data_IF_665424447673
#
_entry.id   IF_665424447673
#
_cell.length_a   1.000
_cell.length_b   1.000
_cell.length_c   1.000
_cell.angle_alpha   90.00
_cell.angle_beta   90.00
_cell.angle_gamma   90.00
#
_symmetry.space_group_name_H-M   'P 1'
#
loop_
_entity.id
_entity.type
_entity.pdbx_description
1 polymer ?
#
# COMPACT_ATOMS: atom_id res chain seq x y z
N UNK A 1 84.15 36.21 26.90
CA UNK A 1 82.91 35.94 26.07
C UNK A 1 81.95 34.96 27.25
N UNK A 2 81.24 35.85 27.07
CA UNK A 2 79.38 35.85 26.59
C UNK A 2 79.04 34.28 26.32
N UNK A 3 77.49 34.48 26.97
CA UNK A 3 76.74 35.65 26.83
C UNK A 3 75.44 34.92 27.73
N UNK A 4 74.79 35.39 28.79
CA UNK A 4 73.38 35.48 29.55
C UNK A 4 72.77 34.54 29.76
N UNK A 5 72.34 33.84 30.79
CA UNK A 5 71.10 34.39 31.72
C UNK A 5 69.91 34.11 31.74
N UNK A 6 69.29 32.57 32.87
CA UNK A 6 68.44 33.39 34.08
C UNK A 6 67.45 34.16 33.88
N UNK A 7 66.60 33.36 34.39
CA UNK A 7 65.41 33.51 35.21
C UNK A 7 63.94 33.14 35.04
N UNK A 8 63.52 32.28 36.34
CA UNK A 8 62.04 32.42 36.66
C UNK A 8 60.89 33.52 36.93
N UNK A 9 59.79 33.32 36.85
CA UNK A 9 58.84 33.83 38.31
C UNK A 9 57.49 33.76 37.53
N UNK A 10 56.65 33.30 38.82
CA UNK A 10 55.60 33.03 38.83
C UNK A 10 54.75 34.86 38.52
N UNK A 11 53.51 34.87 38.34
CA UNK A 11 52.36 35.74 38.60
C UNK A 11 50.80 35.42 38.68
N UNK A 12 50.50 36.19 39.41
CA UNK A 12 48.98 35.51 40.57
C UNK A 12 47.79 36.62 39.92
N UNK A 13 46.53 36.25 39.87
CA UNK A 13 45.42 36.48 40.34
C UNK A 13 44.96 37.97 39.48
N UNK A 14 43.50 38.39 38.91
CA UNK A 14 42.25 38.58 39.43
C UNK A 14 41.06 37.93 39.54
N UNK A 15 40.22 37.94 39.72
CA UNK A 15 38.45 37.13 40.01
C UNK A 15 37.86 38.90 40.24
N UNK A 16 37.34 38.84 39.30
CA UNK A 16 36.02 39.91 38.99
C UNK A 16 34.88 39.06 39.28
N UNK A 17 33.78 39.04 39.88
CA UNK A 17 32.55 38.66 40.36
C UNK A 17 31.57 40.12 40.04
N UNK A 18 30.28 39.73 39.03
CA UNK A 18 29.17 40.41 38.83
C UNK A 18 27.69 39.53 38.90
N UNK A 19 27.35 39.27 39.80
CA UNK A 19 26.08 38.82 40.13
C UNK A 19 24.45 39.44 39.71
N UNK A 20 23.77 39.28 38.91
CA UNK A 20 22.31 39.76 38.89
C UNK A 20 21.83 39.81 37.55
N UNK A 21 21.17 39.76 36.68
CA UNK A 21 19.69 39.09 37.23
C UNK A 21 18.95 38.70 35.52
N UNK A 22 18.24 37.82 36.10
CA UNK A 22 16.73 37.26 35.42
C UNK A 22 16.66 37.63 34.00
N UNK A 23 16.57 36.19 33.54
CA UNK A 23 15.72 35.17 32.89
C UNK A 23 15.59 34.15 32.80
N UNK A 24 14.63 33.35 33.22
CA UNK A 24 14.57 31.80 33.39
C UNK A 24 14.51 31.28 31.51
N UNK A 25 15.70 30.59 31.53
CA UNK A 25 15.32 30.14 30.90
C UNK A 25 14.33 28.87 31.15
N UNK A 26 13.41 28.79 31.16
CA UNK A 26 12.28 27.84 30.98
C UNK A 26 13.04 27.22 29.35
N UNK A 27 13.37 26.03 29.93
CA UNK A 27 14.01 25.23 28.96
C UNK A 27 12.26 24.48 28.76
N UNK A 28 11.87 24.99 27.85
CA UNK A 28 10.75 23.78 27.27
C UNK A 28 11.61 22.56 26.54
N UNK A 29 12.20 21.62 27.90
CA UNK A 29 11.72 20.90 27.05
C UNK A 29 10.38 20.42 26.75
N UNK A 30 10.08 20.23 25.62
CA UNK A 30 9.15 19.61 24.70
C UNK A 30 9.43 18.41 24.84
N UNK A 31 9.35 17.67 25.69
CA UNK A 31 9.20 15.92 25.81
C UNK A 31 9.24 15.68 25.13
N UNK A 32 11.09 15.22 24.40
CA UNK A 32 10.85 14.58 23.04
C UNK A 32 10.41 13.00 23.38
N UNK A 33 8.90 12.82 23.54
CA UNK A 33 8.63 11.39 23.57
C UNK A 33 8.93 10.59 22.83
N UNK A 34 9.90 9.49 23.26
CA UNK A 34 10.58 9.10 22.34
C UNK A 34 9.45 8.63 21.22
N UNK A 35 9.34 8.97 19.78
CA UNK A 35 8.75 7.94 18.91
C UNK A 35 8.78 6.45 18.84
N UNK A 36 7.67 6.10 19.11
CA UNK A 36 7.80 4.04 19.67
C UNK A 36 8.54 3.70 18.37
N UNK A 37 9.23 2.81 18.76
CA UNK A 37 10.03 2.12 17.37
C UNK A 37 8.91 1.02 17.11
N UNK A 38 8.48 0.99 16.01
CA UNK A 38 7.31 0.33 14.69
C UNK A 38 8.18 -0.37 14.27
N UNK A 39 7.41 -1.67 14.12
CA UNK A 39 8.02 -2.87 13.45
C UNK A 39 6.67 -4.17 12.67
N UNK A 40 6.98 -4.35 11.70
CA UNK A 40 6.16 -4.99 10.81
C UNK A 40 6.20 -6.89 10.94
N UNK A 41 5.79 -7.93 11.31
CA UNK A 41 5.83 -8.75 10.88
C UNK A 41 4.45 -9.59 9.62
N UNK A 42 5.11 -10.01 8.39
CA UNK A 42 4.50 -10.30 7.94
C UNK A 42 3.46 -11.42 8.11
N UNK A 43 2.24 -11.34 7.86
CA UNK A 43 1.31 -12.59 8.22
C UNK A 43 0.71 -13.44 7.18
N UNK A 44 0.03 -13.97 7.37
CA UNK A 44 -0.26 -15.22 6.02
C UNK A 44 -1.17 -14.32 4.82
N UNK A 45 -0.83 -14.87 4.04
CA UNK A 45 -1.03 -14.27 2.42
C UNK A 45 -2.32 -14.77 2.10
N UNK A 46 -2.79 -16.16 3.09
CA UNK A 46 -4.21 -17.03 2.76
C UNK A 46 -4.49 -17.59 4.46
N UNK A 47 -5.99 -17.77 4.50
CA UNK A 47 -6.51 -18.14 6.04
C UNK A 47 -5.73 -19.18 6.18
N UNK A 48 -6.00 -19.55 7.27
CA UNK A 48 -5.78 -20.93 7.75
C UNK A 48 -6.00 -22.23 7.82
N UNK A 49 -7.56 -21.95 7.03
CA UNK A 49 -8.32 -22.55 6.86
C UNK A 49 -8.43 -23.18 5.67
N UNK A 50 -7.85 -21.61 4.88
CA UNK A 50 -7.88 -22.14 3.41
C UNK A 50 -6.37 -23.12 3.40
N UNK A 51 -5.47 -23.37 4.47
CA UNK A 51 -4.69 -23.94 3.80
C UNK A 51 -4.69 -26.03 4.10
N UNK A 52 -6.07 -26.09 3.52
CA UNK A 52 -6.84 -27.43 3.12
C UNK A 52 -5.47 -26.81 1.67
N UNK A 53 -4.47 -27.22 1.87
CA UNK A 53 -4.24 -27.65 0.24
C UNK A 53 -4.95 -28.86 -0.06
N UNK A 54 -5.83 -28.25 -1.48
CA UNK A 54 -6.22 -29.32 -1.70
C UNK A 54 -5.57 -30.79 -1.91
N UNK A 55 -5.91 -32.01 -1.58
CA UNK A 55 -5.35 -33.06 -1.25
C UNK A 55 -4.63 -33.61 -2.22
N UNK A 56 -3.82 -34.60 -2.48
CA UNK A 56 -3.59 -35.14 -3.24
C UNK A 56 -4.39 -35.99 -3.77
N UNK A 57 -5.54 -36.29 -3.70
CA UNK A 57 -6.78 -36.92 -4.11
C UNK A 57 -7.98 -35.65 -4.81
N UNK A 58 -7.69 -34.60 -4.64
CA UNK A 58 -8.23 -33.40 -4.79
C UNK A 58 -7.31 -32.93 -5.93
N UNK A 59 -6.23 -33.11 -6.25
CA UNK A 59 -5.55 -32.51 -6.91
C UNK A 59 -5.74 -33.79 -8.50
N UNK A 60 -5.96 -34.99 -7.82
CA UNK A 60 -5.97 -36.60 -9.05
C UNK A 60 -7.41 -36.20 -9.74
N UNK A 61 -8.34 -35.84 -8.64
CA UNK A 61 -9.79 -35.42 -9.53
C UNK A 61 -10.18 -34.11 -10.55
N UNK A 62 -8.90 -32.69 -10.57
CA UNK A 62 -9.05 -32.22 -11.32
C UNK A 62 -8.48 -32.19 -12.20
N UNK A 63 -6.73 -33.49 -11.84
CA UNK A 63 -6.59 -34.16 -13.13
C UNK A 63 -7.15 -34.63 -14.29
N UNK A 64 -8.02 -35.53 -13.37
CA UNK A 64 -9.02 -36.51 -14.22
C UNK A 64 -10.06 -35.64 -14.87
N UNK A 65 -10.51 -34.76 -14.33
CA UNK A 65 -11.25 -33.82 -15.01
C UNK A 65 -10.96 -33.15 -16.69
N UNK A 66 -9.92 -32.45 -16.25
CA UNK A 66 -8.91 -31.95 -17.37
C UNK A 66 -8.96 -33.44 -18.54
N UNK A 67 -8.61 -34.06 -17.66
CA UNK A 67 -8.10 -35.65 -19.04
C UNK A 67 -9.70 -35.79 -19.51
N UNK A 68 -10.77 -36.01 -19.14
CA UNK A 68 -11.95 -36.41 -19.38
C UNK A 68 -12.83 -35.64 -20.27
N UNK A 69 -12.34 -33.79 -19.89
CA UNK A 69 -12.87 -33.03 -20.78
C UNK A 69 -11.94 -31.98 -21.20
N UNK A 70 -10.46 -32.31 -21.88
CA UNK A 70 -9.62 -32.06 -22.31
C UNK A 70 -9.71 -30.79 -23.02
N UNK A 71 -10.71 -29.93 -23.64
CA UNK A 71 -11.39 -28.78 -24.22
C UNK A 71 -12.38 -27.62 -23.34
N UNK A 72 -12.21 -28.66 -22.28
CA UNK A 72 -12.98 -27.53 -21.02
C UNK A 72 -11.91 -26.74 -20.26
N UNK A 73 -12.78 -25.24 -20.28
CA UNK A 73 -11.92 -23.77 -20.06
C UNK A 73 -12.03 -23.52 -18.41
N UNK A 74 -13.52 -24.50 -17.63
CA UNK A 74 -13.67 -24.15 -16.57
C UNK A 74 -12.79 -25.45 -15.75
N UNK A 75 -12.81 -26.67 -16.12
CA UNK A 75 -11.72 -27.69 -15.59
C UNK A 75 -10.11 -27.22 -15.46
N UNK A 76 -9.63 -26.77 -16.84
CA UNK A 76 -8.61 -26.32 -16.43
C UNK A 76 -8.16 -25.48 -15.55
N UNK A 77 -9.22 -24.27 -15.71
CA UNK A 77 -9.07 -23.10 -14.64
C UNK A 77 -8.89 -23.07 -13.15
N UNK A 78 -9.67 -24.79 -13.48
CA UNK A 78 -9.68 -25.39 -11.81
C UNK A 78 -8.38 -25.65 -11.04
N UNK A 79 -8.12 -26.82 -12.27
CA UNK A 79 -6.46 -27.23 -11.83
C UNK A 79 -5.72 -26.69 -11.48
N UNK A 80 -5.19 -25.21 -12.52
CA UNK A 80 -4.39 -24.37 -12.24
C UNK A 80 -4.50 -23.44 -10.88
N UNK A 81 -5.88 -23.13 -10.49
CA UNK A 81 -6.26 -22.89 -8.99
C UNK A 81 -5.77 -23.51 -7.77
N UNK A 82 -6.28 -24.79 -8.34
CA UNK A 82 -6.43 -26.19 -7.48
C UNK A 82 -4.56 -26.33 -6.97
N UNK A 83 -3.64 -26.57 -8.16
CA UNK A 83 -2.32 -26.18 -8.20
C UNK A 83 -1.81 -25.16 -7.32
N UNK A 84 -2.28 -23.72 -7.95
CA UNK A 84 -1.80 -23.09 -7.04
C UNK A 84 -1.88 -22.48 -5.82
N UNK A 85 -3.50 -22.78 -4.88
CA UNK A 85 -3.48 -23.16 -3.93
C UNK A 85 -3.30 -24.33 -2.96
N UNK A 86 -2.00 -25.41 -3.58
CA UNK A 86 -1.49 -26.42 -3.06
C UNK A 86 0.04 -25.79 -3.04
N UNK A 87 -0.02 -24.87 -3.07
CA UNK A 87 1.45 -24.15 -3.33
C UNK A 87 2.72 -24.95 -4.21
N UNK A 88 1.72 -25.84 -5.19
CA UNK A 88 2.14 -26.23 -6.41
C UNK A 88 2.55 -25.17 -7.66
N UNK A 89 2.86 -24.46 -7.04
CA UNK A 89 3.26 -23.08 -7.99
C UNK A 89 4.36 -23.40 -9.66
N UNK A 90 4.70 -24.16 -9.11
CA UNK A 90 5.77 -25.19 -10.64
C UNK A 90 4.88 -25.76 -11.59
N UNK A 91 4.14 -26.82 -10.87
CA UNK A 91 3.01 -27.63 -11.51
C UNK A 91 1.55 -26.64 -12.02
N UNK A 92 1.22 -25.69 -11.02
CA UNK A 92 0.60 -24.67 -11.84
C UNK A 92 0.70 -23.97 -12.97
N UNK A 93 1.85 -23.24 -13.18
CA UNK A 93 2.56 -22.82 -14.01
C UNK A 93 2.70 -23.49 -15.36
N UNK A 94 3.06 -24.67 -15.24
CA UNK A 94 2.96 -25.93 -16.09
C UNK A 94 1.93 -26.15 -16.54
N UNK A 95 0.78 -26.32 -15.83
CA UNK A 95 -0.24 -26.62 -16.07
C UNK A 95 -1.06 -25.44 -17.26
N UNK A 96 -1.09 -23.62 -16.74
CA UNK A 96 -1.46 -22.92 -17.39
C UNK A 96 -0.70 -22.68 -18.47
N UNK A 97 1.06 -23.08 -19.05
CA UNK A 97 1.42 -23.34 -19.81
C UNK A 97 0.75 -24.18 -21.43
N UNK A 98 0.66 -25.04 -20.45
CA UNK A 98 -0.33 -26.34 -21.66
C UNK A 98 -1.53 -26.18 -21.94
N UNK A 99 -2.43 -25.81 -21.14
CA UNK A 99 -3.83 -24.96 -21.28
C UNK A 99 -3.38 -23.73 -22.31
N UNK A 100 -2.15 -22.66 -22.43
CA UNK A 100 -2.31 -21.84 -23.60
C UNK A 100 -1.52 -22.21 -24.49
N UNK A 101 -0.57 -23.37 -24.94
CA UNK A 101 -0.94 -24.16 -25.77
C UNK A 101 -2.19 -24.59 -26.78
N UNK A 102 -3.05 -24.92 -26.22
CA UNK A 102 -4.23 -25.29 -26.34
C UNK A 102 -5.52 -23.77 -27.17
N UNK A 103 -5.77 -23.40 -26.42
CA UNK A 103 -6.05 -22.42 -26.28
C UNK A 103 -5.47 -20.87 -26.17
N UNK A 104 -4.55 -20.62 -27.47
CA UNK A 104 -3.50 -19.76 -27.55
C UNK A 104 -4.07 -17.90 -27.33
N UNK A 105 -5.48 -18.26 -27.53
CA UNK A 105 -5.97 -16.49 -27.60
C UNK A 105 -6.69 -16.10 -26.03
N UNK A 106 -7.21 -17.56 -25.84
CA UNK A 106 -7.45 -16.76 -23.94
C UNK A 106 -7.05 -15.95 -23.25
N UNK A 107 -7.39 -14.72 -22.85
CA UNK A 107 -6.33 -14.38 -21.94
C UNK A 107 -6.66 -14.23 -20.59
N UNK A 108 -7.50 -15.23 -19.93
CA UNK A 108 -7.87 -15.67 -18.64
C UNK A 108 -6.27 -16.26 -18.36
N UNK A 109 -5.70 -17.39 -19.15
CA UNK A 109 -4.50 -18.45 -19.14
C UNK A 109 -3.33 -17.46 -18.91
N UNK A 110 -4.02 -16.45 -20.26
CA UNK A 110 -2.10 -15.31 -20.45
C UNK A 110 -1.77 -15.07 -19.12
N UNK A 111 -3.22 -14.46 -18.14
CA UNK A 111 -3.22 -13.48 -16.90
C UNK A 111 -2.79 -14.57 -15.96
N UNK A 112 -3.24 -15.86 -15.99
CA UNK A 112 -2.55 -16.54 -15.00
C UNK A 112 -1.32 -17.16 -15.27
N UNK A 113 -1.30 -16.87 -16.25
CA UNK A 113 0.30 -17.03 -16.23
C UNK A 113 1.75 -16.25 -15.80
N UNK A 114 1.06 -14.88 -15.93
CA UNK A 114 1.93 -13.66 -15.18
C UNK A 114 1.88 -13.60 -13.70
N UNK A 115 0.51 -14.07 -13.20
CA UNK A 115 -0.15 -13.90 -11.58
C UNK A 115 1.06 -15.25 -11.34
N UNK A 116 0.94 -16.61 -11.84
CA UNK A 116 2.00 -17.26 -11.50
C UNK A 116 3.44 -16.60 -11.34
N UNK A 117 4.09 -16.67 -12.27
CA UNK A 117 5.55 -15.49 -12.55
C UNK A 117 6.04 -14.73 -11.23
N UNK A 118 4.36 -13.76 -11.04
CA UNK A 118 4.86 -12.90 -10.00
C UNK A 118 4.75 -13.51 -8.67
N UNK A 119 3.96 -14.77 -8.51
CA UNK A 119 3.98 -15.34 -6.65
C UNK A 119 5.68 -16.14 -7.16
N UNK A 120 6.04 -16.52 -8.18
CA UNK A 120 7.19 -17.27 -8.07
C UNK A 120 8.90 -16.13 -8.07
N UNK A 121 8.42 -14.78 -7.78
CA UNK A 121 9.07 -13.78 -7.56
C UNK A 121 9.72 -13.88 -9.13
N UNK A 122 9.19 -14.15 -10.12
CA UNK A 122 9.77 -13.97 -11.40
C UNK A 122 9.36 -12.95 -12.39
N UNK A 123 9.85 -11.82 -11.86
CA UNK A 123 9.38 -10.29 -12.20
C UNK A 123 9.61 -9.98 -13.62
N UNK A 124 10.18 -10.46 -14.35
CA UNK A 124 10.82 -10.38 -16.07
C UNK A 124 9.50 -11.10 -16.83
N UNK A 125 9.69 -12.47 -16.17
CA UNK A 125 8.62 -13.50 -17.21
C UNK A 125 7.12 -12.95 -16.50
N UNK A 126 6.83 -12.23 -15.55
CA UNK A 126 5.09 -11.83 -15.13
C UNK A 126 4.92 -10.90 -16.32
N UNK A 127 5.95 -9.78 -16.26
CA UNK A 127 6.13 -8.44 -17.25
C UNK A 127 6.06 -8.65 -18.92
N UNK A 128 6.31 -9.83 -19.00
CA UNK A 128 6.42 -10.40 -20.21
C UNK A 128 4.57 -11.04 -21.06
N UNK A 129 4.42 -12.06 -19.74
CA UNK A 129 3.10 -12.41 -19.91
C UNK A 129 1.95 -11.42 -19.93
N UNK A 130 1.84 -10.40 -19.51
CA UNK A 130 1.53 -9.06 -18.94
C UNK A 130 1.39 -8.09 -20.62
N UNK A 131 2.64 -8.20 -20.93
CA UNK A 131 2.68 -7.26 -22.22
C UNK A 131 1.82 -8.35 -23.25
N UNK A 132 1.85 -9.80 -23.54
CA UNK A 132 1.42 -10.27 -24.43
C UNK A 132 -0.16 -9.70 -24.17
N UNK A 133 -0.61 -9.69 -22.94
CA UNK A 133 -2.52 -9.31 -22.57
C UNK A 133 -2.73 -7.82 -23.00
N UNK A 134 -1.82 -7.24 -23.28
CA UNK A 134 -1.81 -5.72 -23.64
C UNK A 134 -1.66 -6.01 -25.08
N UNK A 135 -0.66 -6.41 -25.56
CA UNK A 135 -0.83 -6.49 -26.99
C UNK A 135 -1.93 -7.39 -28.01
N UNK A 136 -2.57 -8.09 -26.86
CA UNK A 136 -3.68 -8.62 -27.38
C UNK A 136 -4.68 -8.02 -27.70
N UNK A 137 -4.91 -6.86 -26.36
CA UNK A 137 -5.98 -6.04 -25.75
C UNK A 137 -5.38 -4.84 -25.44
N UNK A 138 -4.62 -3.89 -26.70
CA UNK A 138 -4.73 -2.54 -26.92
C UNK A 138 -5.36 -1.47 -26.03
N UNK A 139 -6.29 -1.72 -26.60
CA UNK A 139 -7.34 -1.02 -25.81
C UNK A 139 -8.62 -1.09 -25.13
N UNK A 140 -7.67 -2.12 -23.82
CA UNK A 140 -8.61 -2.31 -22.94
C UNK A 140 -7.51 -1.59 -21.62
N UNK A 141 -8.54 -1.21 -20.68
CA UNK A 141 -8.33 -0.15 -19.61
C UNK A 141 -7.44 -0.81 -18.54
N UNK A 142 -8.04 -2.46 -18.50
CA UNK A 142 -8.09 -3.24 -17.41
C UNK A 142 -6.11 -3.80 -17.76
N UNK A 143 -6.28 -4.14 -18.95
CA UNK A 143 -4.99 -4.86 -19.63
C UNK A 143 -3.90 -4.17 -19.10
N UNK A 144 -4.08 -2.58 -19.72
CA UNK A 144 -2.78 -1.65 -19.02
C UNK A 144 -2.66 -1.35 -17.98
N UNK A 145 -3.93 -1.22 -16.94
CA UNK A 145 -4.03 -1.53 -15.40
C UNK A 145 -3.13 -2.70 -15.13
N UNK A 146 -3.21 -3.53 -14.95
CA UNK A 146 -2.76 -5.03 -14.94
C UNK A 146 -1.32 -5.21 -15.03
N UNK A 147 -0.77 -4.63 -16.24
CA UNK A 147 0.88 -4.23 -16.62
C UNK A 147 1.12 -3.74 -15.31
N UNK A 148 0.77 -1.87 -15.73
CA UNK A 148 1.46 -1.23 -14.92
C UNK A 148 1.21 -1.97 -13.49
N UNK A 149 0.57 -2.55 -12.74
CA UNK A 149 0.38 -3.34 -10.99
C UNK A 149 1.77 -4.39 -11.29
N UNK A 150 1.87 -5.00 -12.16
CA UNK A 150 3.61 -5.68 -11.97
C UNK A 150 4.61 -5.21 -12.47
N UNK A 151 4.68 -4.11 -13.06
CA UNK A 151 5.86 -2.91 -13.05
C UNK A 151 5.91 -2.31 -11.70
N UNK A 152 5.05 -1.88 -10.80
CA UNK A 152 5.24 -1.19 -9.78
C UNK A 152 5.58 -2.24 -8.74
N UNK A 153 5.49 -3.30 -8.52
CA UNK A 153 6.42 -4.42 -7.35
C UNK A 153 6.98 -4.54 -8.42
N UNK A 154 7.40 -4.53 -9.39
CA UNK A 154 9.26 -4.64 -9.80
C UNK A 154 10.18 -3.52 -9.37
N UNK A 155 9.22 -2.49 -8.96
CA UNK A 155 9.70 -0.85 -9.15
C UNK A 155 10.59 -0.11 -10.03
N UNK A 156 9.33 -0.80 -11.24
CA UNK A 156 9.58 0.08 -12.40
C UNK A 156 8.28 1.15 -12.72
N UNK A 157 8.53 2.41 -11.81
CA UNK A 157 7.49 3.19 -11.66
C UNK A 157 7.42 3.71 -12.40
N UNK A 158 8.71 4.21 -13.50
CA UNK A 158 8.71 5.08 -15.01
C UNK A 158 7.32 4.43 -15.63
N UNK A 159 8.05 3.15 -16.38
CA UNK A 159 7.18 2.00 -17.10
C UNK A 159 5.90 1.92 -16.54
N UNK A 160 5.29 1.84 -15.08
CA UNK A 160 4.01 1.58 -14.84
C UNK A 160 3.05 3.06 -14.49
N UNK A 161 3.66 4.07 -14.83
CA UNK A 161 3.00 5.23 -15.16
C UNK A 161 2.62 5.80 -16.45
N UNK A 162 3.51 5.22 -17.33
CA UNK A 162 3.05 5.37 -19.06
C UNK A 162 1.74 4.07 -19.31
N UNK A 163 1.88 2.90 -18.18
CA UNK A 163 0.42 2.04 -18.82
C UNK A 163 -0.84 2.40 -17.74
N UNK A 164 -0.31 3.49 -16.94
CA UNK A 164 -1.49 4.38 -16.39
C UNK A 164 -2.20 4.97 -16.89
N UNK A 165 -1.22 5.84 -17.48
CA UNK A 165 -1.39 7.20 -18.17
C UNK A 165 -2.50 6.22 -19.48
N UNK A 166 -1.58 5.27 -20.47
CA UNK A 166 -2.91 4.63 -21.41
C UNK A 166 -4.06 4.16 -20.63
N UNK A 167 -4.41 3.49 -19.97
CA UNK A 167 -5.50 3.00 -18.73
C UNK A 167 -6.55 4.52 -18.77
N UNK A 168 -5.72 5.43 -18.23
CA UNK A 168 -6.62 6.58 -18.06
C UNK A 168 -6.91 6.99 -19.09
N UNK A 169 -6.44 7.33 -20.42
CA UNK A 169 -6.69 7.55 -21.77
C UNK A 169 -8.51 6.56 -22.25
N UNK A 170 -8.16 5.30 -21.69
CA UNK A 170 -8.89 4.66 -22.59
C UNK A 170 -10.24 4.29 -21.52
N UNK A 171 -10.41 5.10 -20.27
CA UNK A 171 -11.08 4.90 -18.76
C UNK A 171 -10.92 5.63 -17.84
N UNK A 172 -11.03 7.40 -18.69
CA UNK A 172 -11.06 8.92 -18.27
C UNK A 172 -11.99 8.73 -17.33
N UNK A 173 -13.38 8.21 -16.67
CA UNK A 173 -14.10 8.34 -15.68
C UNK A 173 -14.05 7.17 -14.51
N UNK A 174 -12.99 6.41 -14.89
CA UNK A 174 -12.32 5.33 -13.83
C UNK A 174 -11.77 6.03 -12.98
N UNK A 175 -12.55 6.51 -11.81
CA UNK A 175 -11.45 7.31 -10.79
C UNK A 175 -10.38 6.24 -9.83
N UNK A 176 -10.83 4.72 -10.37
CA UNK A 176 -9.58 4.06 -9.46
C UNK A 176 -8.03 4.32 -10.24
N UNK A 177 -8.40 4.02 -11.60
CA UNK A 177 -7.08 4.53 -12.45
C UNK A 177 -6.43 6.08 -12.40
N UNK A 178 -7.41 6.84 -12.18
CA UNK A 178 -6.49 8.00 -11.84
C UNK A 178 -6.46 7.87 -10.29
N UNK A 179 -6.68 7.44 -9.60
CA UNK A 179 -5.61 7.57 -8.08
C UNK A 179 -4.91 6.66 -8.02
N UNK A 180 -4.79 5.61 -8.97
CA UNK A 180 -3.50 4.68 -9.01
C UNK A 180 -2.69 5.84 -10.14
N UNK A 181 -2.45 5.94 -10.85
CA UNK A 181 -1.87 7.10 -11.87
C UNK A 181 -0.90 7.79 -11.24
N UNK A 182 -1.92 9.00 -10.25
CA UNK A 182 -1.62 9.57 -9.34
C UNK A 182 -0.97 9.44 -8.07
N UNK A 183 -1.05 8.29 -7.22
CA UNK A 183 -0.41 7.71 -6.55
C UNK A 183 1.01 7.39 -6.83
N UNK A 184 1.02 6.42 -8.53
CA UNK A 184 2.58 6.00 -8.71
C UNK A 184 3.47 7.12 -9.61
N UNK A 185 2.94 8.49 -9.43
CA UNK A 185 3.06 9.46 -10.16
C UNK A 185 4.12 10.31 -8.70
N UNK A 186 3.35 10.25 -7.64
CA UNK A 186 3.84 10.69 -6.23
C UNK A 186 5.08 9.66 -6.09
N UNK A 187 5.04 8.58 -6.11
CA UNK A 187 6.14 7.63 -6.12
C UNK A 187 7.85 7.83 -6.99
N UNK A 188 7.15 8.35 -8.48
CA UNK A 188 8.06 8.34 -9.29
C UNK A 188 8.66 9.93 -9.12
N UNK A 189 8.06 10.80 -8.56
CA UNK A 189 8.35 11.92 -7.92
C UNK A 189 9.38 12.00 -7.32
N UNK A 190 9.00 11.36 -6.17
CA UNK A 190 9.73 11.08 -4.80
C UNK A 190 11.53 10.21 -5.59
N UNK A 191 10.93 9.61 -6.41
CA UNK A 191 12.60 8.80 -6.95
C UNK A 191 13.25 9.45 -7.58
N UNK A 192 12.70 10.40 -8.62
CA UNK A 192 13.32 11.31 -9.49
C UNK A 192 14.01 12.50 -8.61
N UNK A 193 13.17 13.25 -7.40
CA UNK A 193 13.88 13.90 -6.58
C UNK A 193 15.34 13.47 -6.07
N UNK A 194 15.32 12.18 -5.56
CA UNK A 194 16.01 11.41 -4.94
C UNK A 194 17.42 11.41 -5.73
N UNK A 195 16.81 11.24 -6.86
CA UNK A 195 18.12 11.26 -8.29
C UNK A 195 18.72 12.96 -8.67
N UNK A 196 18.10 13.74 -8.27
CA UNK A 196 18.23 15.26 -8.60
C UNK A 196 17.86 15.77 -9.72
N UNK A 197 16.47 14.93 -10.33
CA UNK A 197 15.49 15.35 -11.28
C UNK A 197 14.70 16.43 -10.68
N UNK A 198 14.98 17.15 -10.06
CA UNK A 198 13.58 18.10 -9.39
C UNK A 198 12.77 18.71 -10.10
N UNK A 199 12.90 19.11 -11.70
CA UNK A 199 12.36 19.64 -12.10
C UNK A 199 11.07 19.07 -13.02
N UNK A 200 11.45 17.29 -12.92
CA UNK A 200 10.68 16.43 -13.75
C UNK A 200 9.62 15.92 -12.00
N UNK A 201 10.35 15.56 -11.21
CA UNK A 201 9.51 15.70 -9.85
C UNK A 201 8.80 16.56 -9.32
N UNK A 202 8.93 17.17 -9.83
CA UNK A 202 7.53 19.03 -9.73
C UNK A 202 6.70 18.65 -10.59
N UNK A 203 6.76 18.39 -11.94
CA UNK A 203 5.80 18.72 -12.92
C UNK A 203 5.10 17.01 -11.78
N UNK A 204 5.74 15.90 -11.96
CA UNK A 204 4.64 14.48 -11.75
C UNK A 204 4.18 15.05 -10.36
N UNK A 205 4.62 15.50 -9.63
CA UNK A 205 3.94 16.32 -7.97
C UNK A 205 2.64 16.84 -8.09
N UNK A 206 2.69 18.12 -9.36
CA UNK A 206 1.58 18.73 -9.26
C UNK A 206 0.77 18.04 -10.15
N UNK A 207 0.94 17.47 -11.03
CA UNK A 207 0.39 16.52 -11.88
C UNK A 207 -0.51 15.33 -10.78
N UNK A 208 0.04 14.62 -9.96
CA UNK A 208 -0.87 14.14 -9.00
C UNK A 208 -1.80 15.02 -7.93
N UNK A 209 -1.24 16.02 -7.96
CA UNK A 209 -2.01 16.74 -6.79
C UNK A 209 -2.74 17.38 -7.26
N UNK A 210 -2.69 17.68 -8.43
CA UNK A 210 -4.56 18.23 -9.55
C UNK A 210 -4.99 16.98 -9.48
N UNK A 211 -4.49 15.41 -9.32
CA UNK A 211 -5.50 14.50 -9.83
C UNK A 211 -6.04 13.84 -8.59
N UNK A 212 -5.21 14.03 -7.40
CA UNK A 212 -6.08 14.10 -6.44
C UNK A 212 -6.90 14.85 -5.65
N UNK A 213 -7.35 16.01 -6.22
CA UNK A 213 -8.30 16.99 -6.00
C UNK A 213 -9.26 16.80 -6.97
N UNK A 214 -9.10 16.45 -7.81
CA UNK A 214 -10.40 15.86 -9.53
C UNK A 214 -10.68 14.97 -9.06
N UNK A 215 -10.58 13.63 -8.03
CA UNK A 215 -10.91 12.78 -6.79
C UNK A 215 -11.52 13.05 -6.02
N UNK A 216 -11.37 13.98 -5.54
CA UNK A 216 -12.25 14.71 -4.38
C UNK A 216 -13.07 14.97 -4.47
N UNK A 217 -13.18 16.20 -5.59
CA UNK A 217 -14.16 17.28 -6.23
C UNK A 217 -15.10 16.31 -6.74
N UNK A 218 -14.85 15.00 -7.48
CA UNK A 218 -16.01 14.96 -8.71
C UNK A 218 -17.11 14.22 -7.39
N UNK A 219 -18.24 14.20 -8.31
CA UNK A 219 -19.51 14.25 -7.77
C UNK A 219 -19.80 12.51 -7.79
N UNK A 220 -19.12 11.94 -8.77
CA UNK A 220 -19.59 10.27 -8.96
C UNK A 220 -18.19 9.67 -8.30
N UNK A 221 -16.86 10.36 -7.19
CA UNK A 221 -15.94 9.81 -7.03
C UNK A 221 -16.85 9.20 -5.97
N UNK A 222 -16.89 7.65 -5.84
CA UNK A 222 -17.05 7.01 -4.87
C UNK A 222 -15.69 7.22 -3.40
N UNK A 223 -16.73 7.78 -2.11
CA UNK A 223 -16.01 7.49 -1.29
C UNK A 223 -14.88 6.82 -0.80
N UNK A 224 -14.75 5.44 -0.95
CA UNK A 224 -13.54 4.61 -0.96
C UNK A 224 -12.34 5.72 -1.78
N UNK A 225 -12.37 6.08 -2.97
CA UNK A 225 -11.37 6.37 -3.52
C UNK A 225 -11.13 7.57 -3.09
N UNK A 226 -12.35 8.94 -2.96
CA UNK A 226 -12.08 10.01 -2.01
C UNK A 226 -11.12 9.91 -1.12
N UNK A 227 -11.50 9.35 -0.16
CA UNK A 227 -11.04 8.76 0.75
C UNK A 227 -9.19 9.05 1.09
N UNK A 228 -8.69 8.00 0.56
CA UNK A 228 -7.35 7.49 0.34
C UNK A 228 -7.10 9.19 -0.59
N UNK A 229 -7.03 9.40 -1.55
CA UNK A 229 -6.95 10.92 -2.58
C UNK A 229 -6.99 12.22 -1.30
N UNK A 230 -7.88 12.16 -0.80
CA UNK A 230 -7.98 13.01 0.88
C UNK A 230 -6.69 13.12 1.11
N UNK A 231 -6.58 11.60 1.74
CA UNK A 231 -5.23 11.74 2.53
C UNK A 231 -3.90 11.79 2.28
N UNK A 232 -3.61 11.29 0.48
CA UNK A 232 -2.75 11.62 -0.16
C UNK A 232 -2.55 13.26 -0.28
N UNK A 233 -3.45 13.66 -0.14
CA UNK A 233 -3.61 15.30 -0.48
C UNK A 233 -3.10 15.50 0.79
N UNK A 234 -3.66 15.61 2.38
CA UNK A 234 -3.42 16.10 3.40
C UNK A 234 -1.38 15.45 3.35
N UNK A 235 -0.78 14.31 3.31
CA UNK A 235 0.56 14.28 2.71
C UNK A 235 1.62 14.83 2.40
N UNK A 236 0.81 15.30 0.91
CA UNK A 236 1.44 16.23 0.14
C UNK A 236 1.62 18.00 0.72
N UNK A 237 0.17 18.41 1.63
CA UNK A 237 0.13 19.67 2.18
C UNK A 237 0.74 19.60 3.95
N UNK A 238 1.35 18.44 4.14
CA UNK A 238 2.15 18.21 5.30
C UNK A 238 3.38 18.52 5.24
N UNK A 239 3.61 17.87 4.24
CA UNK A 239 5.61 17.73 3.72
C UNK A 239 5.68 19.05 3.20
N UNK A 240 5.18 20.07 2.25
CA UNK A 240 4.97 21.37 2.04
C UNK A 240 5.01 22.08 3.35
N UNK A 241 4.04 22.24 4.13
CA UNK A 241 4.21 22.36 5.47
C UNK A 241 5.38 22.48 6.29
N UNK A 242 5.91 21.41 6.32
CA UNK A 242 7.09 20.88 7.21
C UNK A 242 8.08 21.77 6.46
N UNK A 243 8.78 21.60 4.99
CA UNK A 243 9.62 22.12 4.60
C UNK A 243 9.62 23.85 4.35
N UNK A 244 8.61 24.71 4.35
CA UNK A 244 8.51 26.13 4.80
C UNK A 244 8.31 26.43 6.26
N UNK A 245 9.58 27.88 6.35
CA UNK A 245 9.60 28.60 7.61
C UNK A 245 8.61 29.97 7.76
N UNK A 246 8.05 29.96 6.41
CA UNK A 246 6.92 31.14 6.32
C UNK A 246 5.80 30.78 7.01
N UNK A 247 5.31 31.52 8.02
CA UNK A 247 4.22 31.51 9.54
C UNK A 247 3.02 31.47 8.55
N UNK A 248 2.38 32.31 8.04
CA UNK A 248 1.41 32.03 6.90
C UNK A 248 0.92 31.35 6.17
N UNK A 249 2.00 30.74 5.17
CA UNK A 249 2.27 29.25 4.62
C UNK A 249 1.62 28.34 5.27
N UNK A 250 2.15 28.29 6.64
CA UNK A 250 2.22 27.10 7.35
C UNK A 250 0.27 27.52 7.66
N UNK A 251 0.29 28.19 8.47
CA UNK A 251 -1.14 28.17 8.47
C UNK A 251 -2.54 27.80 7.64
N UNK A 252 -1.77 28.45 6.35
CA UNK A 252 -2.66 28.22 5.19
C UNK A 252 -2.89 26.80 4.86
N UNK A 253 -1.78 26.03 5.01
CA UNK A 253 -1.48 24.33 4.86
C UNK A 253 -1.88 23.56 5.74
N UNK A 254 -1.99 24.33 7.15
CA UNK A 254 -2.71 23.57 8.20
C UNK A 254 -4.21 23.42 8.04
N UNK A 255 -4.65 24.51 7.99
CA UNK A 255 -6.01 25.01 7.52
C UNK A 255 -6.86 23.83 6.27
N UNK A 256 -5.91 23.62 4.79
CA UNK A 256 -5.92 22.98 3.93
C UNK A 256 -6.03 21.28 3.96
N UNK A 257 -5.14 21.32 5.72
CA UNK A 257 -5.29 19.94 5.77
C UNK A 257 -6.31 18.98 6.90
N UNK A 258 -6.93 20.70 7.75
CA UNK A 258 -8.16 20.54 8.55
C UNK A 258 -9.18 20.38 7.58
N UNK A 259 -9.41 20.96 6.49
CA UNK A 259 -11.28 20.74 5.36
C UNK A 259 -11.10 19.79 4.77
N UNK A 260 -9.38 18.51 4.49
CA UNK A 260 -9.78 16.81 3.94
C UNK A 260 -10.22 16.38 5.34
N UNK A 261 -10.90 16.28 6.00
CA UNK A 261 -11.48 15.70 7.38
C UNK A 261 -10.89 14.18 7.40
N UNK A 262 -9.37 14.20 7.25
CA UNK A 262 -8.59 12.89 7.15
C UNK A 262 -8.28 12.52 9.00
N UNK A 263 -8.54 12.71 9.72
CA UNK A 263 -8.21 12.67 11.10
C UNK A 263 -6.36 12.62 10.97
N UNK A 264 -5.85 13.25 10.55
CA UNK A 264 -4.21 13.57 10.64
C UNK A 264 -3.27 13.05 9.40
N UNK A 265 -2.46 14.19 9.58
CA UNK A 265 -2.00 13.88 7.78
C UNK A 265 -0.56 13.20 8.18
N UNK A 266 -0.09 12.99 9.57
CA UNK A 266 0.78 12.36 9.94
C UNK A 266 0.44 11.04 10.60
N UNK A 267 0.38 9.86 10.94
CA UNK A 267 -0.32 8.35 11.72
C UNK A 267 1.57 7.78 12.03
N UNK A 268 1.24 7.16 13.40
CA UNK A 268 2.14 6.13 13.42
C UNK A 268 2.11 4.65 12.73
N UNK A 269 0.39 4.19 12.47
CA UNK A 269 0.43 3.14 11.65
C UNK A 269 -1.04 3.66 10.82
N UNK A 270 -1.25 3.49 9.44
CA UNK A 270 -1.71 3.54 8.37
C UNK A 270 -2.01 2.35 7.97
N UNK A 271 -3.38 1.83 7.61
CA UNK A 271 -3.31 0.76 7.25
C UNK A 271 -4.46 0.95 5.90
N UNK A 272 -4.53 0.24 4.42
CA UNK A 272 -5.23 0.37 3.43
C UNK A 272 -5.38 -1.06 3.27
N UNK A 273 -6.79 -1.18 2.60
CA UNK A 273 -7.52 -2.59 1.76
C UNK A 273 -7.74 -2.21 0.65
N UNK A 274 -6.69 -2.64 -0.53
CA UNK A 274 -7.68 -2.53 -1.91
C UNK A 274 -7.76 -4.27 -2.41
N UNK A 275 -8.86 -4.37 -3.50
CA UNK A 275 -9.30 -5.76 -4.07
C UNK A 275 -9.18 -5.42 -5.25
N UNK A 276 -8.87 -6.54 -6.36
CA UNK A 276 -8.46 -6.96 -7.26
C UNK A 276 -10.01 -7.12 -8.29
N UNK A 277 -10.70 -7.56 -7.58
CA UNK A 277 -11.70 -8.72 -7.98
C UNK A 277 -13.38 -7.61 -7.81
N UNK A 278 -13.73 -7.45 -9.31
CA UNK A 278 -15.25 -6.96 -9.22
C UNK A 278 -16.47 -7.77 -8.03
N UNK A 279 -17.30 -7.04 -7.76
CA UNK A 279 -18.58 -7.53 -6.55
C UNK A 279 -18.04 -8.36 -5.50
N UNK A 280 -16.72 -8.24 -4.77
CA UNK A 280 -16.88 -8.96 -3.61
C UNK A 280 -16.61 -8.10 -2.97
N UNK A 281 -17.10 -8.37 -1.60
CA UNK A 281 -17.23 -7.40 -0.12
C UNK A 281 -16.19 -7.87 0.31
N UNK A 282 -14.87 -6.97 0.96
CA UNK A 282 -13.77 -7.72 1.97
C UNK A 282 -14.10 -6.59 2.70
N UNK A 283 -13.86 -6.70 4.20
CA UNK A 283 -13.64 -6.24 4.97
C UNK A 283 -12.13 -6.37 5.81
N UNK A 284 -11.50 -4.94 6.31
CA UNK A 284 -10.26 -4.21 6.90
C UNK A 284 -10.62 -4.69 8.52
N UNK A 285 -10.02 -5.67 9.24
CA UNK A 285 -10.28 -5.68 10.20
C UNK A 285 -8.58 -5.61 11.26
N UNK A 286 -8.51 -4.14 12.27
CA UNK A 286 -7.62 -4.09 12.84
C UNK A 286 -7.68 -4.27 14.27
N UNK A 287 -6.84 -5.46 15.03
CA UNK A 287 -7.02 -5.72 16.45
C UNK A 287 -6.37 -4.81 17.28
N UNK A 288 -6.38 -3.75 18.20
CA UNK A 288 -5.20 -3.76 19.01
C UNK A 288 -4.86 -4.05 19.73
N UNK A 289 -3.83 -3.62 21.03
CA UNK A 289 -3.18 -4.34 21.94
C UNK A 289 -4.16 -4.54 22.79
N UNK A 290 -5.29 -4.19 23.62
CA UNK A 290 -6.39 -4.30 24.18
C UNK A 290 -7.25 -5.78 24.00
N UNK A 291 -7.21 -5.81 22.79
CA UNK A 291 -7.99 -7.10 22.19
C UNK A 291 -9.23 -6.46 21.74
N UNK A 292 -9.22 -5.19 20.88
CA UNK A 292 -10.93 -4.62 21.12
C UNK A 292 -10.15 -4.80 19.22
N UNK A 293 -11.47 -4.68 18.37
CA UNK A 293 -11.34 -4.84 16.74
C UNK A 293 -12.14 -3.80 16.53
N UNK A 294 -11.29 -2.92 15.79
CA UNK A 294 -11.90 -1.57 15.03
C UNK A 294 -12.17 -2.28 13.32
N UNK A 295 -13.64 -2.43 12.84
CA UNK A 295 -13.92 -3.09 12.21
C UNK A 295 -15.52 -1.77 11.18
N UNK A 296 -15.81 -2.24 10.13
CA UNK A 296 -16.97 -1.97 9.52
C UNK A 296 -18.31 -1.86 10.56
N UNK A 297 -18.24 -2.46 11.54
CA UNK A 297 -19.35 -2.43 12.82
C UNK A 297 -18.96 -1.41 13.66
N UNK A 298 -17.41 -1.22 14.23
CA UNK A 298 -17.05 -0.65 15.25
C UNK A 298 -15.71 -0.12 14.35
N UNK A 299 -16.11 1.42 14.15
CA UNK A 299 -15.24 1.77 13.19
C UNK A 299 -14.23 3.00 14.26
N UNK A 300 -14.55 2.81 15.45
CA UNK A 300 -13.95 3.97 15.86
C UNK A 300 -13.12 3.01 17.94
N UNK A 301 -11.65 2.66 17.99
CA UNK A 301 -11.87 1.94 18.84
C UNK A 301 -10.95 2.94 19.98
N UNK A 302 -11.08 2.54 21.34
CA UNK A 302 -10.83 2.91 22.69
C UNK A 302 -9.46 3.85 22.46
N UNK A 303 -8.51 3.38 21.78
CA UNK A 303 -6.87 3.97 21.78
C UNK A 303 -6.75 4.84 20.52
N UNK A 304 -7.90 5.23 20.21
CA UNK A 304 -7.46 6.60 19.04
C UNK A 304 -7.44 5.67 17.49
N UNK A 305 -7.74 4.82 17.54
CA UNK A 305 -7.55 3.81 16.39
C UNK A 305 -8.71 4.07 15.50
N UNK A 306 -8.86 4.56 14.25
CA UNK A 306 -10.20 4.49 13.28
C UNK A 306 -10.24 4.24 12.21
N UNK A 307 -11.59 3.40 11.89
CA UNK A 307 -11.57 2.89 10.84
C UNK A 307 -13.07 3.53 10.09
N UNK A 308 -11.99 4.30 8.49
CA UNK A 308 -12.67 5.31 7.92
C UNK A 308 -13.10 4.45 6.38
N UNK A 309 -14.55 4.73 5.89
CA UNK A 309 -15.23 4.01 4.56
C UNK A 309 -15.13 2.91 5.33
N UNK A 310 -16.75 2.79 5.19
CA UNK A 310 -17.75 1.43 5.22
C UNK A 310 -18.36 1.12 4.05
N UNK A 311 -18.19 0.56 2.88
CA UNK A 311 -18.46 0.68 1.57
C UNK A 311 -19.37 -1.54 1.46
N UNK A 312 -20.01 -1.58 1.20
CA UNK A 312 -20.72 -2.72 1.30
C UNK A 312 -21.36 -3.52 -0.34
N UNK A 313 -20.82 -2.48 -1.30
CA UNK A 313 -20.96 -2.43 -2.37
C UNK A 313 -19.52 -2.05 -3.46
N UNK A 314 -18.57 -3.24 -3.74
CA UNK A 314 -17.69 -3.22 -4.74
C UNK A 314 -16.40 -2.49 -4.50
N UNK A 315 -15.32 -2.20 -5.40
CA UNK A 315 -13.88 -1.77 -5.38
C UNK A 315 -13.73 -0.65 -4.64
N UNK A 316 -13.28 -0.97 -2.83
CA UNK A 316 -12.54 -0.02 -2.09
C UNK A 316 -12.25 0.15 -0.84
N UNK A 317 -10.93 0.90 -0.13
CA UNK A 317 -10.36 0.62 0.91
C UNK A 317 -11.66 1.15 2.25
N UNK A 318 -11.64 -0.02 2.66
CA UNK A 318 -11.83 0.38 4.33
C UNK A 318 -10.02 0.63 4.55
N UNK A 319 -9.78 1.65 5.12
CA UNK A 319 -8.60 1.69 5.88
C UNK A 319 -8.56 2.57 7.50
N UNK A 320 -7.30 2.17 8.13
CA UNK A 320 -7.40 2.42 9.72
C UNK A 320 -6.17 3.52 9.76
N UNK A 321 -6.93 4.08 10.96
CA UNK A 321 -5.54 5.22 11.44
C UNK A 321 -5.81 4.80 12.34
N UNK A 322 -3.77 5.23 12.85
CA UNK A 322 -4.15 5.81 14.61
C UNK A 322 -2.97 6.55 14.43
N UNK A 323 -2.78 7.67 14.94
CA UNK A 323 -1.91 8.96 15.09
C UNK A 323 -0.93 8.71 16.02
N UNK A 324 -0.96 8.51 16.96
CA UNK A 324 -0.35 7.66 18.52
C UNK A 324 -0.72 6.55 18.71
N UNK A 325 -0.04 5.32 18.41
CA UNK A 325 0.16 4.18 18.28
C UNK A 325 0.37 3.50 19.30
N UNK A 326 -0.55 2.90 20.74
CA UNK A 326 -0.06 2.76 22.18
C UNK A 326 0.73 1.41 21.80
N UNK A 327 1.23 1.00 23.26
CA UNK A 327 2.62 0.03 22.89
C UNK A 327 1.64 -1.17 22.68
N UNK A 328 2.76 -2.44 22.46
CA UNK A 328 1.62 -3.38 21.96
C UNK A 328 1.98 -4.11 20.92
N UNK A 329 1.03 -4.76 20.40
CA UNK A 329 0.46 -5.31 19.02
C UNK A 329 -0.56 -5.26 18.68
N UNK A 330 -0.77 -4.59 17.23
CA UNK A 330 -1.69 -4.53 16.67
C UNK A 330 -1.83 -5.91 15.62
N UNK A 331 -2.79 -5.78 15.30
CA UNK A 331 -3.19 -7.02 14.18
C UNK A 331 -3.82 -6.63 13.04
N UNK A 332 -3.08 -6.82 11.62
CA UNK A 332 -3.78 -6.55 10.70
C UNK A 332 -4.62 -7.95 9.75
N UNK A 333 -5.85 -7.94 9.70
CA UNK A 333 -6.75 -8.99 9.46
C UNK A 333 -7.51 -8.28 7.94
N UNK A 334 -8.23 -9.01 7.50
CA UNK A 334 -8.93 -9.02 5.84
C UNK A 334 -9.64 -10.18 6.30
N UNK A 335 -11.03 -9.93 6.36
CA UNK A 335 -12.52 -10.70 6.12
C UNK A 335 -12.83 -10.79 4.93
N UNK A 336 -13.68 -11.74 4.01
CA UNK A 336 -14.08 -11.96 2.79
C UNK A 336 -15.87 -12.11 3.63
N UNK A 337 -16.79 -10.76 3.80
CA UNK A 337 -17.81 -11.03 3.82
C UNK A 337 -19.04 -11.63 2.78
N UNK A 338 -19.05 -11.33 1.53
CA UNK A 338 -19.46 -12.08 0.88
C UNK A 338 -19.18 -11.96 -0.52
N UNK A 339 -20.26 -12.41 -1.52
CA UNK A 339 -20.33 -12.10 -3.00
C UNK A 339 -21.94 -12.58 -4.12
N UNK A 340 -22.05 -11.45 -4.62
CA UNK A 340 -23.29 -11.76 -5.59
C UNK A 340 -23.23 -12.76 -6.98
N UNK A 341 -21.88 -13.22 -7.14
CA UNK A 341 -21.98 -14.11 -8.22
C UNK A 341 -21.30 -15.22 -7.88
N UNK A 342 -22.52 -16.36 -8.51
CA UNK A 342 -21.83 -17.82 -8.13
C UNK A 342 -20.85 -18.34 -8.96
N UNK A 343 -20.05 -17.85 -10.05
CA UNK A 343 -18.96 -18.21 -10.77
C UNK A 343 -17.63 -18.14 -10.57
N UNK A 344 -17.37 -17.52 -8.95
CA UNK A 344 -15.92 -17.25 -9.12
C UNK A 344 -16.45 -16.68 -7.31
N UNK A 345 -15.71 -17.95 -6.67
CA UNK A 345 -15.49 -17.53 -5.00
C UNK A 345 -14.03 -16.71 -4.83
N UNK A 346 -13.31 -16.36 -5.27
CA UNK A 346 -12.27 -15.30 -4.98
C UNK A 346 -12.14 -14.30 -4.92
N UNK A 347 -11.57 -13.65 -3.69
CA UNK A 347 -11.33 -12.28 -3.46
C UNK A 347 -9.90 -11.91 -3.42
N UNK A 348 -9.25 -11.00 -3.99
CA UNK A 348 -8.03 -11.04 -3.89
C UNK A 348 -7.52 -9.08 -4.06
N UNK A 349 -6.36 -9.32 -2.89
CA UNK A 349 -6.18 -7.64 -3.14
C UNK A 349 -5.07 -7.22 -2.47
N UNK A 350 -4.84 -6.52 -2.25
CA UNK A 350 -3.62 -5.89 -1.61
C UNK A 350 -3.79 -5.36 -0.11
N UNK A 351 -2.96 -5.67 0.99
CA UNK A 351 -3.46 -4.49 2.63
C UNK A 351 -1.98 -3.50 2.13
N UNK A 352 -1.88 -2.61 2.40
CA UNK A 352 -1.01 -1.49 2.32
C UNK A 352 -0.80 -1.37 3.58
N UNK A 353 0.38 -1.79 4.31
CA UNK A 353 0.72 -1.08 5.97
C UNK A 353 1.76 0.01 5.90
N UNK A 354 1.41 1.38 6.21
CA UNK A 354 2.47 2.40 6.19
C UNK A 354 2.88 3.02 7.71
N UNK A 355 3.55 2.67 8.03
CA UNK A 355 4.59 2.72 9.51
C UNK A 355 5.00 4.19 9.17
N UNK A 356 4.62 5.17 9.94
CA UNK A 356 5.44 6.76 10.02
C UNK A 356 4.77 7.53 9.15
N UNK A 357 3.66 7.35 8.68
CA UNK A 357 2.83 7.75 7.57
C UNK A 357 3.19 9.14 8.10
N UNK A 358 3.77 10.14 6.67
CA UNK A 358 4.39 11.26 6.58
C UNK A 358 5.21 11.84 7.41
N UNK A 359 6.14 11.04 7.98
CA UNK A 359 7.60 11.27 8.36
C UNK A 359 8.68 10.67 7.37
N UNK A 360 9.80 11.27 8.09
CA UNK A 360 11.44 10.38 7.20
C UNK A 360 11.55 9.31 7.41
N UNK A 361 11.29 8.89 8.39
CA UNK A 361 10.99 6.96 8.33
C UNK A 361 10.09 6.13 7.87
N UNK A 362 9.08 6.98 6.90
CA UNK A 362 7.95 6.15 6.58
C UNK A 362 8.32 5.28 6.34
N UNK A 363 7.89 3.98 6.48
CA UNK A 363 8.20 2.17 5.45
C UNK A 363 6.82 2.10 5.35
N UNK A 364 6.64 1.98 3.84
CA UNK A 364 5.75 0.92 3.07
C UNK A 364 5.48 -0.48 2.78
N UNK A 365 4.66 -1.36 3.21
CA UNK A 365 5.00 -2.88 3.03
C UNK A 365 3.26 -3.29 2.21
N UNK A 366 3.61 -3.69 1.31
CA UNK A 366 2.21 -4.27 0.32
C UNK A 366 2.45 -5.67 0.44
N UNK A 367 0.99 -5.94 1.20
CA UNK A 367 0.87 -7.17 1.46
C UNK A 367 -0.43 -8.12 0.20
N UNK A 368 0.18 -8.97 -0.12
CA UNK A 368 -1.47 -9.65 -1.28
C UNK A 368 -2.00 -10.25 -0.57
N UNK A 369 -3.15 -10.64 -0.56
CA UNK A 369 -4.59 -11.42 0.23
C UNK A 369 -4.83 -12.24 -1.08
N UNK A 370 -5.80 -13.29 -0.50
CA UNK A 370 -6.69 -14.16 -1.37
C UNK A 370 -7.54 -14.71 -0.16
N UNK A 371 -8.69 -14.79 -0.41
CA UNK A 371 -9.47 -15.34 0.27
C UNK A 371 -10.49 -16.26 -1.04
N UNK A 372 -10.98 -17.29 -0.25
CA UNK A 372 -11.72 -18.18 -1.34
C UNK A 372 -13.49 -18.71 -0.73
N UNK A 373 -13.79 -18.24 0.51
CA UNK A 373 -15.07 -18.33 0.91
C UNK A 373 -15.99 -17.20 2.02
N UNK A 374 -16.55 -16.78 1.90
CA UNK A 374 -17.71 -16.10 2.87
C UNK A 374 -17.42 -15.91 3.89
N UNK A 375 -17.00 -15.41 4.90
CA UNK A 375 -16.65 -15.25 6.53
C UNK A 375 -15.56 -15.79 6.59
N UNK A 376 -14.51 -15.68 5.18
CA UNK A 376 -13.04 -15.92 5.78
C UNK A 376 -11.77 -15.10 6.16
N UNK A 377 -11.48 -15.06 6.94
CA UNK A 377 -10.69 -14.31 8.03
C UNK A 377 -9.22 -14.70 7.10
N UNK A 378 -8.14 -13.74 7.01
CA UNK A 378 -6.63 -13.96 6.59
C UNK A 378 -5.98 -12.74 8.25
N UNK A 379 -4.86 -12.95 8.40
CA UNK A 379 -4.10 -12.05 9.41
C UNK A 379 -2.93 -11.96 8.79
N UNK A 380 -3.01 -10.40 7.65
CA UNK A 380 -1.43 -10.13 6.97
C UNK A 380 -1.12 -9.43 7.48
N UNK A 381 -0.83 -8.93 8.51
CA UNK A 381 0.41 -8.68 9.15
C UNK A 381 0.24 -7.90 10.65
N UNK A 382 1.31 -8.25 11.73
CA UNK A 382 1.61 -8.04 12.67
C UNK A 382 2.20 -6.29 12.88
N UNK A 383 1.91 -5.27 13.60
CA UNK A 383 2.49 -4.15 13.73
C UNK A 383 2.80 -4.49 15.47
N UNK A 384 4.06 -4.48 15.47
CA UNK A 384 4.91 -4.37 16.69
C UNK A 384 5.19 -2.65 17.26
N UNK A 385 4.96 -2.13 18.24
CA UNK A 385 4.78 -1.08 18.95
C UNK A 385 6.09 -1.14 20.50
N UNK A 386 7.23 -0.39 20.07
CA UNK A 386 7.63 -0.64 21.49
C UNK A 386 8.07 0.81 22.24
#
# INVERSE_FOLDING_TARGET
MANRALRSILATLLAVALVASGSRNDAVAAGATKHPRLSLVRGDREPPEGRHKPSAEAIKALREAVAKKPRDRQARFDLVMGLTRAGKLAEALAAARAWRQRDAYNLVVVRLIGDLYAQLGQTRAAQRAYSAVVELLPKSADAQRALATVMKQAGQLAAAHERLLAAAALAPKDSRIAFELADTAQRLARQLRAKGRSAQAAQLAAAAEKRFKAIIDGPSTPAKIAYPARQRLAQIYAARRNGTRDAAKRRALDEAIGKLAVGGAVNDIKVYLTWDTNRTDVDLWVTNPTGETINYKHKRGALGGALYGDVTDGYGPESFTTQSAAKGTYVVAVNFYGTRRQAFREARGEVVVVLDEGRPSERRFVLPYRLFRPKQTVTVARVVVR
#
